data_IF_796605815524
#
_entry.id   IF_796605815524
#
_cell.length_a   1.000
_cell.length_b   1.000
_cell.length_c   1.000
_cell.angle_alpha   90.00
_cell.angle_beta   90.00
_cell.angle_gamma   90.00
#
_symmetry.space_group_name_H-M   'P 1'
#
loop_
_entity.id
_entity.type
_entity.pdbx_description
1 polymer ?
#
# COMPACT_ATOMS: atom_id res chain seq x y z
N UNK A 1 17.99 -28.23 -11.18
CA UNK A 1 17.86 -26.46 -11.87
C UNK A 1 16.53 -26.02 -12.57
N UNK A 2 15.76 -25.59 -11.63
CA UNK A 2 14.33 -25.01 -12.00
C UNK A 2 14.36 -23.12 -12.50
N UNK A 3 14.26 -22.88 -14.13
CA UNK A 3 14.17 -21.77 -14.33
C UNK A 3 13.09 -22.25 -15.39
N UNK A 4 11.48 -21.38 -14.88
CA UNK A 4 10.46 -21.29 -15.75
C UNK A 4 9.68 -20.09 -15.26
N UNK A 5 9.84 -19.07 -15.03
CA UNK A 5 9.39 -17.91 -15.08
C UNK A 5 8.72 -17.61 -16.53
N UNK A 6 7.68 -17.79 -17.06
CA UNK A 6 7.47 -17.06 -18.07
C UNK A 6 5.86 -17.69 -17.93
N UNK A 7 5.04 -16.90 -17.68
CA UNK A 7 3.46 -16.63 -18.50
C UNK A 7 3.10 -15.07 -18.08
N UNK A 8 3.20 -14.16 -18.76
CA UNK A 8 2.89 -12.84 -18.80
C UNK A 8 1.06 -13.00 -18.83
N UNK A 9 0.39 -12.31 -17.94
CA UNK A 9 -1.35 -12.73 -18.18
C UNK A 9 -1.92 -11.64 -17.13
N UNK A 10 -2.40 -10.62 -17.37
CA UNK A 10 -2.95 -9.39 -16.82
C UNK A 10 -4.50 -9.61 -15.51
N UNK A 11 -4.50 -10.55 -16.53
CA UNK A 11 -6.27 -11.01 -17.07
C UNK A 11 -6.79 -11.92 -16.02
N UNK A 12 -5.95 -13.12 -15.47
CA UNK A 12 -6.24 -14.47 -15.23
C UNK A 12 -6.06 -14.98 -13.71
N UNK A 13 -5.49 -13.99 -13.13
CA UNK A 13 -4.52 -14.61 -12.03
C UNK A 13 -5.05 -13.67 -10.47
N UNK A 14 -6.01 -12.86 -10.13
CA UNK A 14 -6.80 -12.35 -9.15
C UNK A 14 -7.72 -13.25 -8.48
N UNK A 15 -7.65 -14.79 -9.18
CA UNK A 15 -8.45 -15.39 -8.14
C UNK A 15 -7.28 -16.02 -7.24
N UNK A 16 -6.63 -15.31 -6.51
CA UNK A 16 -6.08 -16.23 -5.62
C UNK A 16 -4.82 -15.23 -4.86
N UNK A 17 -4.98 -14.37 -4.09
CA UNK A 17 -4.38 -13.46 -3.52
C UNK A 17 -2.81 -14.44 -3.31
N UNK A 18 -1.53 -13.97 -3.66
CA UNK A 18 -1.14 -15.50 -3.67
C UNK A 18 -0.40 -15.05 -2.25
N UNK A 19 -0.43 -15.93 -1.68
CA UNK A 19 0.23 -16.16 -0.40
C UNK A 19 1.82 -16.33 -0.33
N UNK A 20 2.62 -16.19 0.10
CA UNK A 20 3.95 -16.23 0.24
C UNK A 20 3.74 -17.61 1.16
N UNK A 21 5.40 -18.16 0.64
CA UNK A 21 5.27 -19.74 1.01
C UNK A 21 4.70 -19.97 2.90
N UNK A 22 4.41 -18.49 3.74
CA UNK A 22 4.20 -18.78 4.72
C UNK A 22 2.22 -18.78 5.38
N UNK A 23 1.77 -18.66 3.84
CA UNK A 23 0.65 -18.50 3.79
C UNK A 23 0.34 -17.00 3.83
N UNK A 24 0.87 -15.47 3.83
CA UNK A 24 0.27 -14.32 4.12
C UNK A 24 0.69 -13.64 2.87
N UNK A 25 -0.85 -13.07 2.62
CA UNK A 25 -0.81 -12.27 1.65
C UNK A 25 0.31 -11.30 1.41
N UNK A 26 0.87 -10.57 0.26
CA UNK A 26 1.51 -9.75 0.13
C UNK A 26 1.88 -8.43 -0.30
N UNK A 27 2.42 -7.82 0.43
CA UNK A 27 2.02 -6.08 0.74
C UNK A 27 1.72 -5.22 -0.31
N UNK A 28 2.95 -5.87 -0.90
CA UNK A 28 3.02 -5.04 -2.83
C UNK A 28 1.53 -5.01 -3.21
N UNK A 29 1.09 -6.51 -3.77
CA UNK A 29 -0.22 -6.59 -4.16
C UNK A 29 -1.72 -6.60 -3.91
N UNK A 30 -1.55 -6.12 -2.12
CA UNK A 30 -2.57 -5.31 -1.41
C UNK A 30 -2.19 -3.14 -2.20
N UNK A 31 -1.41 -2.94 -2.23
CA UNK A 31 -1.24 -1.90 -1.89
C UNK A 31 -1.00 -1.78 -3.81
N UNK A 32 -1.09 -2.50 -4.71
CA UNK A 32 -1.78 -1.88 -6.05
C UNK A 32 -3.15 -2.02 -5.87
N UNK A 33 -3.70 -2.84 -5.68
CA UNK A 33 -5.36 -3.18 -5.36
C UNK A 33 -5.53 -2.36 -4.05
N UNK A 34 -5.32 -1.60 -3.38
CA UNK A 34 -5.60 -0.46 -2.56
C UNK A 34 -5.87 0.87 -3.16
N UNK A 35 -4.73 1.00 -3.97
CA UNK A 35 -4.49 2.63 -4.74
C UNK A 35 -5.06 2.12 -6.70
N UNK A 36 -5.72 1.08 -6.78
CA UNK A 36 -6.73 0.66 -8.24
C UNK A 36 -7.17 1.65 -9.02
N UNK A 37 -8.40 2.80 -7.86
CA UNK A 37 -9.24 3.39 -8.66
C UNK A 37 -8.30 4.53 -8.83
N UNK A 38 -7.24 4.73 -8.32
CA UNK A 38 -6.50 6.35 -8.79
C UNK A 38 -5.09 6.08 -9.69
N UNK A 39 -5.01 4.69 -10.31
CA UNK A 39 -3.65 4.43 -10.88
C UNK A 39 -3.86 4.98 -12.36
N UNK A 40 -5.53 5.20 -12.74
CA UNK A 40 -5.32 6.07 -13.76
C UNK A 40 -4.81 7.82 -14.20
N UNK A 41 -4.75 8.03 -13.04
CA UNK A 41 -4.26 9.30 -12.64
C UNK A 41 -3.04 9.80 -12.49
N UNK A 42 -2.19 8.52 -12.22
CA UNK A 42 -1.00 8.56 -12.44
C UNK A 42 0.20 8.39 -14.06
N UNK A 43 -0.03 9.18 -15.08
CA UNK A 43 0.81 8.68 -15.84
C UNK A 43 2.26 8.38 -15.77
N UNK A 44 3.18 8.89 -15.04
CA UNK A 44 4.45 8.81 -14.60
C UNK A 44 5.48 8.54 -13.68
N UNK A 45 6.12 7.67 -13.88
CA UNK A 45 6.82 7.11 -12.45
C UNK A 45 6.97 8.35 -11.41
N UNK A 46 7.32 9.44 -11.36
CA UNK A 46 7.21 10.19 -10.34
C UNK A 46 5.52 10.52 -9.64
N UNK A 47 4.66 10.72 -10.44
CA UNK A 47 2.94 10.25 -10.24
C UNK A 47 3.21 9.51 -9.17
N UNK A 48 3.51 8.05 -9.76
CA UNK A 48 3.18 6.95 -9.45
C UNK A 48 3.68 6.91 -7.61
N UNK A 49 5.00 7.14 -7.86
CA UNK A 49 5.45 7.23 -6.27
C UNK A 49 4.94 8.25 -5.70
N UNK A 50 3.87 9.82 -5.92
CA UNK A 50 3.24 10.40 -5.62
C UNK A 50 1.65 9.85 -4.65
N UNK A 51 1.56 9.17 -5.75
CA UNK A 51 0.35 8.16 -5.51
C UNK A 51 0.12 7.48 -4.24
N UNK A 52 1.71 6.28 -4.42
CA UNK A 52 2.00 5.56 -3.49
C UNK A 52 2.11 5.86 -1.93
N UNK A 53 2.80 6.96 -2.25
CA UNK A 53 3.75 7.21 -0.93
C UNK A 53 2.36 7.99 -0.07
N UNK A 54 1.57 8.77 -0.80
CA UNK A 54 -0.27 9.08 -0.33
C UNK A 54 -0.86 7.28 -0.05
N UNK A 55 -1.03 6.74 -0.74
CA UNK A 55 -1.42 5.24 -0.13
C UNK A 55 -0.83 4.62 1.29
N UNK A 56 0.29 4.72 1.17
CA UNK A 56 1.03 4.35 2.51
C UNK A 56 0.86 5.43 3.53
N UNK A 57 0.97 6.54 3.45
CA UNK A 57 0.54 7.74 4.56
C UNK A 57 -1.04 7.26 4.85
N UNK A 58 -2.18 6.84 3.86
CA UNK A 58 -3.10 7.14 4.11
C UNK A 58 -3.61 5.03 5.13
N UNK A 59 -2.98 3.87 4.24
CA UNK A 59 -2.92 2.66 4.85
C UNK A 59 -2.53 2.90 6.33
N UNK A 60 -1.22 3.54 7.04
CA UNK A 60 -0.80 3.61 8.30
C UNK A 60 -1.41 4.27 9.36
N UNK A 61 -2.14 5.33 8.79
CA UNK A 61 -3.06 6.27 9.55
C UNK A 61 -4.13 5.57 10.05
N UNK A 62 -4.64 4.72 9.05
CA UNK A 62 -5.98 3.73 9.55
C UNK A 62 -5.59 2.60 10.43
N UNK A 63 -4.51 2.64 10.75
CA UNK A 63 -4.24 1.78 11.80
C UNK A 63 -4.04 2.12 13.22
N UNK A 64 -3.52 3.75 13.48
CA UNK A 64 -3.90 4.44 14.35
C UNK A 64 -4.79 4.88 14.95
N UNK A 65 -4.79 4.88 16.60
CA UNK A 65 -5.90 5.42 16.97
C UNK A 65 -6.44 6.92 16.69
N UNK A 66 -8.03 6.63 16.29
CA UNK A 66 -8.42 7.97 15.75
C UNK A 66 -7.60 9.47 16.76
N UNK A 67 -7.83 9.48 17.70
CA UNK A 67 -7.44 10.43 18.68
C UNK A 67 -5.90 11.09 17.91
N UNK A 68 -4.73 10.13 17.93
CA UNK A 68 -3.84 10.62 16.95
C UNK A 68 -3.89 10.93 15.65
N UNK A 69 -4.53 10.31 14.65
CA UNK A 69 -4.13 10.75 13.80
C UNK A 69 -4.63 12.04 12.93
N UNK A 70 -5.48 13.33 13.55
CA UNK A 70 -5.11 14.51 13.08
C UNK A 70 -3.50 14.87 12.97
N UNK A 71 -2.81 14.89 14.38
CA UNK A 71 -1.67 15.06 14.63
C UNK A 71 -0.79 14.66 13.30
N UNK A 72 -1.08 13.18 13.23
CA UNK A 72 0.21 12.21 12.03
C UNK A 72 -0.23 12.52 11.14
N UNK A 73 -1.33 12.94 10.88
CA UNK A 73 -1.64 13.34 9.41
C UNK A 73 -1.16 14.67 9.18
N UNK A 74 -1.08 15.52 9.35
CA UNK A 74 -0.87 16.82 9.24
C UNK A 74 0.53 17.11 9.15
N UNK A 75 1.59 15.97 9.95
CA UNK A 75 3.18 15.90 9.87
C UNK A 75 3.26 15.06 8.87
N UNK A 76 2.48 14.41 8.24
CA UNK A 76 2.66 13.22 6.98
C UNK A 76 2.28 14.22 5.25
N UNK A 77 1.61 14.84 5.36
CA UNK A 77 0.92 15.93 4.51
C UNK A 77 2.07 16.49 4.08
N UNK A 78 2.79 17.52 5.18
CA UNK A 78 3.91 18.35 5.16
C UNK A 78 5.61 17.61 4.73
N UNK A 79 5.19 16.37 5.10
CA UNK A 79 6.44 15.94 4.69
C UNK A 79 6.74 14.92 2.98
N UNK A 80 5.36 14.93 2.97
CA UNK A 80 5.21 14.14 1.48
C UNK A 80 4.85 15.24 0.53
N UNK A 81 4.40 16.45 0.44
CA UNK A 81 4.50 17.44 -0.14
C UNK A 81 5.68 18.52 -0.48
N UNK A 82 6.75 18.19 0.14
CA UNK A 82 7.95 18.89 0.54
C UNK A 82 8.43 19.12 -1.27
N UNK A 83 8.59 20.30 -1.80
CA UNK A 83 9.07 20.60 -3.04
C UNK A 83 8.27 20.20 -4.26
N UNK A 84 7.83 20.66 -5.34
CA UNK A 84 7.09 20.50 -6.17
C UNK A 84 6.02 19.52 -6.48
N UNK A 85 5.21 19.35 -5.46
CA UNK A 85 3.72 18.57 -5.77
C UNK A 85 2.95 19.28 -6.04
N UNK A 86 1.67 19.08 -7.63
CA UNK A 86 0.86 20.24 -7.72
C UNK A 86 -0.42 19.88 -7.06
N UNK A 87 -0.49 19.01 -6.34
CA UNK A 87 -1.78 18.97 -5.21
C UNK A 87 -1.54 19.96 -4.00
N UNK A 88 -2.89 20.62 -3.73
CA UNK A 88 -2.88 21.35 -2.54
C UNK A 88 -2.98 20.29 -1.43
N UNK A 89 -2.66 21.10 0.06
CA UNK A 89 -2.62 19.93 1.51
C UNK A 89 -4.70 19.66 1.78
N UNK A 90 -5.27 20.21 0.91
CA UNK A 90 -7.22 20.12 1.56
C UNK A 90 -6.85 18.61 0.59
N UNK A 91 -6.89 19.00 -0.71
CA UNK A 91 -6.81 18.07 -1.85
C UNK A 91 -6.60 16.46 -1.20
N UNK A 92 -5.43 16.73 -0.80
CA UNK A 92 -4.17 15.29 -0.01
C UNK A 92 -5.03 15.11 0.89
N UNK A 93 -5.32 15.79 1.94
CA UNK A 93 -6.29 15.00 2.83
C UNK A 93 -7.74 14.70 2.53
N UNK A 94 -8.04 15.09 1.34
CA UNK A 94 -9.41 14.46 0.76
C UNK A 94 -9.04 13.00 0.30
N UNK A 95 -8.28 13.09 -0.35
CA UNK A 95 -7.68 11.56 -0.76
C UNK A 95 -7.26 10.72 0.11
N UNK A 96 -6.81 10.93 1.24
CA UNK A 96 -6.04 10.29 2.25
C UNK A 96 -7.19 10.02 2.92
N UNK A 97 -8.14 10.46 3.53
CA UNK A 97 -9.51 10.07 4.17
C UNK A 97 -10.53 9.05 3.48
N UNK A 98 -10.35 8.77 1.94
CA UNK A 98 -11.09 8.19 0.94
C UNK A 98 -10.28 6.73 0.81
N UNK A 99 -9.19 6.71 1.09
CA UNK A 99 -8.06 5.34 1.08
C UNK A 99 -8.30 4.76 2.57
N UNK A 100 -8.50 5.93 4.06
CA UNK A 100 -8.36 5.04 4.76
C UNK A 100 -10.17 4.31 4.82
N UNK A 101 -11.15 5.12 4.13
CA UNK A 101 -12.65 4.67 3.99
C UNK A 101 -12.49 3.38 3.04
N UNK A 102 -11.73 3.36 2.36
CA UNK A 102 -11.54 2.30 1.53
C UNK A 102 -10.37 1.02 2.15
N UNK A 103 -9.72 1.41 2.95
CA UNK A 103 -9.15 -0.08 3.82
C UNK A 103 -9.91 -0.47 4.67
N UNK A 104 -10.89 0.26 5.45
CA UNK A 104 -11.95 -0.08 6.51
C UNK A 104 -13.08 -1.10 5.62
N UNK A 105 -13.03 -0.97 4.30
CA UNK A 105 -14.07 -1.50 3.30
C UNK A 105 -13.99 -2.69 3.25
N UNK A 106 -12.03 -2.72 2.70
CA UNK A 106 -11.76 -4.26 1.67
C UNK A 106 -10.62 -4.56 2.43
N UNK A 107 -10.08 -3.89 3.15
CA UNK A 107 -8.83 -4.20 3.67
C UNK A 107 -8.49 -4.57 5.37
N UNK A 108 -9.92 -4.59 6.16
CA UNK A 108 -9.85 -3.98 7.43
C UNK A 108 -9.05 -5.51 8.33
N UNK A 109 -8.84 -6.45 7.57
CA UNK A 109 -8.00 -7.92 8.60
C UNK A 109 -7.09 -7.58 8.67
N UNK A 110 -6.36 -6.77 7.62
CA UNK A 110 -4.70 -6.66 7.37
C UNK A 110 -4.41 -5.49 8.59
N UNK A 111 -3.53 -5.35 9.37
CA UNK A 111 -3.19 -4.77 10.34
C UNK A 111 -1.60 -4.86 10.36
N UNK A 112 -1.14 -4.94 9.62
CA UNK A 112 0.19 -4.76 8.88
C UNK A 112 0.51 -3.18 8.50
N UNK A 113 2.01 -2.78 9.97
CA UNK A 113 1.98 -1.25 8.64
C UNK A 113 3.03 -1.59 7.75
N UNK A 114 3.11 -0.20 6.79
CA UNK A 114 4.18 -0.19 6.07
C UNK A 114 5.10 0.34 6.15
N UNK A 115 6.01 -0.10 6.05
CA UNK A 115 7.43 0.44 6.20
C UNK A 115 8.35 1.29 5.19
N UNK A 116 7.84 0.53 4.23
CA UNK A 116 8.91 1.30 2.70
C UNK A 116 8.17 0.61 2.00
N UNK A 117 8.45 1.21 0.52
CA UNK A 117 7.97 0.72 -0.56
C UNK A 117 9.30 1.35 -1.64
N UNK A 118 9.38 0.60 -2.90
CA UNK A 118 10.37 0.70 -3.68
C UNK A 118 9.56 0.54 -5.21
N UNK A 119 9.15 1.61 -5.74
CA UNK A 119 9.11 1.16 -7.41
C UNK A 119 10.23 1.52 -8.61
N UNK A 120 10.13 0.16 -9.02
CA UNK A 120 11.44 0.17 -10.64
C UNK A 120 10.85 0.06 -11.56
N UNK A 121 11.39 1.32 -12.22
CA UNK A 121 11.12 0.92 -14.13
C UNK A 121 11.93 -0.24 -14.59
N UNK A 122 11.02 -1.19 -15.01
CA UNK A 122 11.77 -2.49 -15.79
C UNK A 122 11.34 -2.05 -17.47
N UNK A 123 11.63 -1.21 -17.78
CA UNK A 123 11.03 -0.41 -18.98
C UNK A 123 9.61 -0.54 -19.73
N UNK A 124 8.98 -1.65 -19.33
CA UNK A 124 7.53 -2.28 -19.69
C UNK A 124 6.63 -1.91 -18.87
N UNK A 125 7.00 -2.15 -17.83
CA UNK A 125 6.00 -2.12 -16.23
C UNK A 125 6.69 -1.52 -14.97
N UNK A 126 5.97 -1.10 -14.22
CA UNK A 126 6.70 -1.02 -13.17
C UNK A 126 6.88 -2.59 -12.10
N UNK A 127 7.89 -2.29 -11.09
CA UNK A 127 7.82 -3.27 -9.99
C UNK A 127 7.97 -2.90 -8.71
N UNK A 128 6.61 -3.11 -8.47
CA UNK A 128 6.58 -2.96 -6.41
C UNK A 128 6.83 -3.44 -5.83
N UNK A 129 7.95 -3.23 -4.96
CA UNK A 129 8.45 -4.09 -3.44
C UNK A 129 8.18 -3.15 -2.27
N UNK A 130 7.31 -3.94 -1.68
CA UNK A 130 6.68 -3.76 -0.29
C UNK A 130 7.44 -4.36 1.21
N UNK A 131 8.26 -3.56 2.23
CA UNK A 131 8.22 -3.77 3.57
C UNK A 131 7.45 -3.22 4.48
N UNK A 132 6.75 -4.17 5.20
CA UNK A 132 6.12 -4.03 6.15
C UNK A 132 6.37 -4.90 7.71
N UNK A 133 5.13 -4.25 8.31
CA UNK A 133 5.45 -5.72 9.95
C UNK A 133 4.71 -7.05 9.83
N UNK A 134 5.59 -7.70 10.56
CA UNK A 134 5.27 -9.16 10.53
C UNK A 134 3.76 -9.51 11.08
N UNK A 135 2.78 -9.77 10.68
CA UNK A 135 1.97 -10.27 11.52
C UNK A 135 1.68 -11.21 12.64
N UNK A 136 1.44 -10.36 13.62
CA UNK A 136 2.02 -11.22 15.23
C UNK A 136 0.77 -12.41 15.03
N UNK A 137 1.19 -13.06 14.82
CA UNK A 137 0.20 -14.76 15.16
C UNK A 137 0.81 -15.36 16.66
N UNK A 138 0.74 -14.34 17.45
CA UNK A 138 0.74 -15.13 18.63
C UNK A 138 -0.58 -15.95 18.92
N UNK A 139 -0.40 -17.61 18.35
CA UNK A 139 -0.67 -18.67 19.17
C UNK A 139 -0.43 -18.41 20.17
N UNK A 140 -0.87 -18.35 21.44
CA UNK A 140 -0.84 -18.82 22.93
C UNK A 140 -0.52 -20.16 22.92
N UNK A 141 0.53 -20.84 22.85
CA UNK A 141 0.85 -22.32 23.12
C UNK A 141 -0.35 -22.61 24.36
N UNK A 142 -1.02 -23.23 23.84
CA UNK A 142 -2.11 -23.94 24.87
C UNK A 142 -1.43 -25.22 25.16
N UNK A 143 -0.31 -25.40 26.19
CA UNK A 143 0.04 -26.44 26.84
C UNK A 143 -0.37 -25.97 28.52
N UNK A 144 -1.65 -26.32 28.52
CA UNK A 144 -2.22 -27.16 29.82
C UNK A 144 -1.48 -28.26 30.21
#
# INVERSE_FOLDING_TARGET
>A
MEKKLQKGPLGDKFGGLMKNPKGEVKMSEVLEAFVEPYVGFAENQNERETLLTIAVVAWNLSLIPEKERPSMMDKLIKAALKENHTLDQQEARAIINELMARKQKFFAKNKRFIVDFQLEDIGKHYHLSVASTLTNSIVPDSDD
#
